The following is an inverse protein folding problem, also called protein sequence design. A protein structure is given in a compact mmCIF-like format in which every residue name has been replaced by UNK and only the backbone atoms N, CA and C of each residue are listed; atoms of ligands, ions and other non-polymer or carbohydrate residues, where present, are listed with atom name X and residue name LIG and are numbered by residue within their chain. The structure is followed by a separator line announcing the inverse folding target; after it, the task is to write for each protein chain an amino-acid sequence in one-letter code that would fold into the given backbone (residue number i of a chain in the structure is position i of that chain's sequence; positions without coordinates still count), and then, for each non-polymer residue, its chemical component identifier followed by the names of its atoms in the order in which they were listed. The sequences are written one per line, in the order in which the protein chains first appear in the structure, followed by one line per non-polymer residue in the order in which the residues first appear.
data_IF_960446366433
#
_entry.id   IF_960446366433
#
_cell.length_a   1.000
_cell.length_b   1.000
_cell.length_c   1.000
_cell.angle_alpha   90.00
_cell.angle_beta   90.00
_cell.angle_gamma   90.00
#
_symmetry.space_group_name_H-M   'P 1'
#
loop_
_entity.id
_entity.type
_entity.pdbx_description
1 polymer ?
#
# COMPACT_ATOMS: atom_id res chain seq x y z
N UNK A 1 -27.94 44.85 10.18
CA UNK A 1 -27.29 43.64 10.53
C UNK A 1 -27.89 42.30 9.08
N UNK A 2 -27.36 42.49 7.63
CA UNK A 2 -27.09 42.21 6.73
C UNK A 2 -26.23 42.00 6.10
N UNK A 3 -25.38 42.34 6.28
CA UNK A 3 -23.91 42.14 5.64
C UNK A 3 -22.49 41.61 6.26
N UNK A 4 -22.90 40.53 7.30
CA UNK A 4 -21.66 39.87 7.87
C UNK A 4 -21.28 38.74 7.46
N UNK A 5 -22.63 38.29 6.60
CA UNK A 5 -22.32 36.55 6.16
C UNK A 5 -21.51 35.92 4.75
N UNK A 6 -21.62 37.02 3.83
CA UNK A 6 -21.47 36.89 2.46
C UNK A 6 -19.56 37.01 2.47
N UNK A 7 -18.97 37.63 3.25
CA UNK A 7 -17.36 37.86 3.35
C UNK A 7 -16.77 36.67 3.80
N UNK A 8 -17.30 35.95 4.79
CA UNK A 8 -16.76 34.57 5.24
C UNK A 8 -16.85 33.17 4.42
N UNK A 9 -17.57 33.25 3.26
CA UNK A 9 -17.82 32.58 2.52
C UNK A 9 -16.63 32.06 1.41
N UNK A 10 -16.43 34.04 1.17
CA UNK A 10 -15.61 34.12 0.32
C UNK A 10 -13.35 33.93 0.39
N UNK A 11 -13.50 34.05 1.54
CA UNK A 11 -12.56 33.58 2.59
C UNK A 11 -12.07 32.09 2.42
N UNK A 12 -13.21 31.31 2.71
CA UNK A 12 -12.75 29.83 2.73
C UNK A 12 -12.53 29.47 1.78
N UNK A 13 -13.12 29.52 0.29
CA UNK A 13 -13.11 29.14 -0.85
C UNK A 13 -11.89 29.58 -1.60
N UNK A 14 -11.21 30.81 -1.01
CA UNK A 14 -9.88 31.38 -1.87
C UNK A 14 -8.79 30.33 -1.13
N UNK A 15 -8.62 30.45 0.12
CA UNK A 15 -8.02 29.60 1.59
C UNK A 15 -7.49 28.06 0.93
N UNK A 16 -8.84 27.33 0.60
CA UNK A 16 -8.77 25.55 0.23
C UNK A 16 -8.14 25.92 -1.33
N UNK A 17 -8.50 26.72 -2.40
CA UNK A 17 -7.67 26.78 -3.44
C UNK A 17 -6.08 27.01 -3.98
N UNK A 18 -5.89 27.79 -2.62
CA UNK A 18 -4.55 28.32 -2.09
C UNK A 18 -3.83 27.31 -1.86
N UNK A 19 -3.92 26.21 -1.45
CA UNK A 19 -3.47 25.07 -0.31
C UNK A 19 -3.25 24.23 -1.28
N UNK A 20 -4.46 23.68 -2.05
CA UNK A 20 -4.55 22.40 -3.61
C UNK A 20 -3.32 22.82 -4.53
N UNK A 21 -3.28 24.13 -5.02
CA UNK A 21 -1.94 24.81 -5.44
C UNK A 21 -0.78 24.93 -5.14
N UNK A 22 -0.92 25.29 -3.77
CA UNK A 22 0.85 24.84 -3.36
C UNK A 22 1.00 23.59 -3.35
N UNK A 23 0.05 22.57 -2.86
CA UNK A 23 0.45 21.17 -3.08
C UNK A 23 0.14 20.79 -4.84
N UNK A 24 -0.49 20.98 -5.07
CA UNK A 24 0.13 20.91 -7.08
C UNK A 24 1.17 21.53 -7.30
N UNK A 25 1.93 22.55 -6.93
CA UNK A 25 3.25 23.19 -7.15
C UNK A 25 4.06 22.19 -6.53
N UNK A 26 3.79 22.30 -5.64
CA UNK A 26 4.84 21.25 -4.43
C UNK A 26 5.39 19.51 -5.19
N UNK A 27 4.28 19.20 -5.82
CA UNK A 27 4.49 17.99 -6.35
C UNK A 27 5.01 18.13 -7.63
N UNK A 28 4.90 19.08 -8.18
CA UNK A 28 5.59 20.15 -9.86
C UNK A 28 6.72 19.53 -9.64
N UNK A 29 7.28 20.51 -8.56
CA UNK A 29 8.66 20.77 -8.72
C UNK A 29 9.80 19.46 -8.25
N UNK A 30 9.29 18.71 -7.38
CA UNK A 30 10.19 17.17 -7.60
C UNK A 30 9.49 15.84 -8.75
N UNK A 31 10.30 16.45 -9.89
CA UNK A 31 10.63 15.20 -10.53
C UNK A 31 10.70 14.28 -10.24
N UNK A 32 9.59 13.21 -10.79
CA UNK A 32 10.03 11.59 -10.88
C UNK A 32 11.00 11.30 -11.53
N UNK A 33 12.34 10.48 -10.51
CA UNK A 33 13.48 10.16 -10.95
C UNK A 33 13.27 8.47 -10.93
N UNK A 34 13.36 8.25 -12.45
CA UNK A 34 13.03 6.95 -12.69
C UNK A 34 14.85 6.75 -12.69
N UNK A 35 15.15 5.57 -11.91
CA UNK A 35 15.83 4.58 -11.73
C UNK A 35 16.67 3.81 -12.69
N UNK A 36 18.03 3.90 -12.45
CA UNK A 36 19.04 2.91 -14.10
C UNK A 36 18.92 1.61 -13.19
N UNK A 37 18.27 1.24 -12.11
CA UNK A 37 18.11 0.08 -11.94
C UNK A 37 16.76 -0.34 -12.54
N UNK A 38 15.38 0.05 -12.20
CA UNK A 38 14.74 -0.35 -12.96
C UNK A 38 14.37 -0.41 -15.02
N UNK A 39 15.52 0.57 -15.20
CA UNK A 39 15.72 0.42 -16.78
C UNK A 39 16.94 -0.73 -17.31
N UNK A 40 17.50 -1.15 -16.17
CA UNK A 40 18.34 -2.64 -16.49
C UNK A 40 17.67 -3.54 -15.88
N UNK A 41 16.27 -3.64 -15.36
CA UNK A 41 15.50 -4.98 -14.89
C UNK A 41 14.93 -5.26 -16.08
N UNK A 42 15.29 -6.86 -15.98
CA UNK A 42 14.89 -7.89 -17.41
C UNK A 42 12.79 -8.11 -16.89
N UNK A 43 12.60 -8.56 -17.78
CA UNK A 43 11.35 -9.11 -17.62
C UNK A 43 11.25 -10.69 -16.93
N UNK A 44 10.76 -10.19 -15.86
CA UNK A 44 10.35 -11.45 -15.03
C UNK A 44 9.85 -11.36 -13.68
N UNK A 45 8.79 -12.36 -13.05
CA UNK A 45 8.21 -12.10 -12.23
C UNK A 45 9.04 -13.09 -10.75
N UNK A 46 8.34 -12.01 -10.26
CA UNK A 46 8.72 -12.53 -8.39
C UNK A 46 7.44 -12.60 -7.35
N UNK A 47 7.63 -13.89 -6.78
CA UNK A 47 7.00 -13.79 -5.63
C UNK A 47 7.81 -13.28 -4.31
N UNK A 48 6.94 -12.28 -4.10
CA UNK A 48 7.33 -11.22 -3.39
C UNK A 48 6.73 -11.60 -1.55
N UNK A 49 5.96 -12.17 -1.69
CA UNK A 49 5.29 -12.25 0.12
C UNK A 49 4.06 -13.82 -0.44
N UNK A 50 4.54 -14.49 0.66
CA UNK A 50 3.66 -15.92 0.41
C UNK A 50 3.76 -16.41 1.26
N UNK A 51 2.42 -17.29 2.02
CA UNK A 51 2.20 -18.20 3.12
C UNK A 51 3.24 -19.45 2.82
N UNK A 52 4.03 -19.73 3.62
CA UNK A 52 5.11 -20.93 3.87
C UNK A 52 4.54 -21.56 5.02
N UNK A 53 4.57 -22.99 5.06
CA UNK A 53 4.13 -23.93 5.50
C UNK A 53 5.50 -24.23 6.68
N UNK A 54 5.95 -23.67 7.89
CA UNK A 54 6.77 -24.78 8.49
C UNK A 54 6.35 -25.80 9.98
N UNK A 55 7.19 -26.01 10.06
CA UNK A 55 7.24 -27.19 11.38
C UNK A 55 7.75 -26.06 12.45
N UNK A 56 6.28 -25.95 14.02
CA UNK A 56 6.75 -25.24 14.75
C UNK A 56 6.91 -26.88 16.00
N UNK A 57 8.29 -26.80 16.56
CA UNK A 57 8.63 -27.34 17.58
C UNK A 57 8.05 -27.88 18.92
N UNK A 58 7.61 -26.25 19.01
CA UNK A 58 6.82 -25.91 20.56
C UNK A 58 5.36 -26.50 20.27
N UNK A 59 4.88 -25.98 18.96
CA UNK A 59 3.57 -26.51 19.18
C UNK A 59 3.08 -27.95 18.64
N UNK A 60 4.49 -28.80 18.47
CA UNK A 60 4.09 -29.84 17.35
C UNK A 60 2.99 -29.90 16.15
N UNK A 61 3.36 -28.90 15.53
CA UNK A 61 1.95 -28.53 14.32
C UNK A 61 3.08 -27.67 13.40
N UNK A 62 1.98 -27.70 11.91
CA UNK A 62 3.24 -27.48 10.69
C UNK A 62 1.62 -25.85 10.87
N UNK A 63 2.42 -24.82 10.81
CA UNK A 63 1.64 -23.45 10.93
C UNK A 63 2.55 -22.72 9.30
N UNK A 64 1.15 -21.83 9.06
CA UNK A 64 1.67 -21.27 7.90
C UNK A 64 1.73 -19.68 8.45
N UNK A 65 2.75 -19.59 8.07
CA UNK A 65 3.99 -18.36 8.43
C UNK A 65 3.37 -17.23 6.96
N UNK A 66 3.42 -15.87 7.07
CA UNK A 66 3.32 -15.31 5.84
C UNK A 66 5.06 -15.01 5.98
N UNK A 67 6.23 -14.87 4.82
CA UNK A 67 7.84 -15.14 4.25
C UNK A 67 7.27 -13.79 3.37
N UNK A 68 8.50 -13.30 3.34
CA UNK A 68 9.28 -12.37 2.62
C UNK A 68 10.03 -12.84 1.38
N UNK A 69 10.22 -12.44 0.37
CA UNK A 69 11.63 -12.71 -0.68
C UNK A 69 12.45 -11.32 -0.11
N UNK A 70 13.40 -11.58 0.21
CA UNK A 70 14.48 -10.64 1.15
C UNK A 70 15.77 -10.79 0.35
N UNK A 71 15.66 -11.42 -0.66
CA UNK A 71 16.70 -11.58 -1.60
C UNK A 71 16.15 -10.32 -2.98
N UNK A 72 14.76 -10.37 -3.06
CA UNK A 72 13.91 -9.81 -4.30
C UNK A 72 13.91 -8.31 -3.52
N UNK A 73 13.68 -8.48 -2.18
CA UNK A 73 13.33 -6.78 -1.88
C UNK A 73 14.44 -5.77 -1.39
N UNK A 74 15.87 -6.93 -1.47
CA UNK A 74 17.26 -6.06 -1.46
C UNK A 74 17.62 -5.64 -2.94
N UNK A 75 17.26 -6.61 -3.76
CA UNK A 75 17.73 -5.92 -5.04
C UNK A 75 16.01 -5.65 -6.40
N UNK A 76 15.90 -5.41 -5.49
CA UNK A 76 14.20 -4.48 -6.35
C UNK A 76 14.92 -2.69 -7.05
N UNK A 77 14.00 -2.38 -7.80
CA UNK A 77 14.18 -0.63 -8.19
C UNK A 77 13.61 -0.08 -7.38
N UNK A 78 13.79 0.88 -6.99
CA UNK A 78 12.88 1.57 -6.24
C UNK A 78 11.60 2.08 -6.74
N UNK A 79 11.02 2.01 -8.06
CA UNK A 79 9.94 1.80 -8.40
C UNK A 79 9.20 0.18 -7.76
N UNK A 80 9.58 -0.66 -8.42
CA UNK A 80 8.93 -1.83 -7.70
C UNK A 80 8.87 -1.67 -6.17
N UNK A 81 9.72 -1.15 -5.44
CA UNK A 81 9.84 -1.17 -3.98
C UNK A 81 7.92 -0.21 -3.56
N UNK A 82 8.13 1.17 -4.34
CA UNK A 82 7.10 1.81 -3.77
C UNK A 82 5.43 1.09 -4.46
N UNK A 83 5.89 0.45 -5.33
CA UNK A 83 4.12 -0.90 -5.49
C UNK A 83 4.33 -1.85 -4.79
N UNK A 84 4.83 -2.05 -4.20
CA UNK A 84 4.99 -3.22 -2.79
C UNK A 84 4.36 -2.36 -1.80
N UNK A 85 5.28 -1.46 -1.43
CA UNK A 85 4.70 -0.49 0.01
C UNK A 85 3.12 -0.10 -0.55
N UNK A 86 2.63 0.28 -1.94
CA UNK A 86 1.09 0.49 -2.06
C UNK A 86 0.23 -0.41 -2.06
N UNK A 87 1.26 -2.08 -2.04
CA UNK A 87 0.33 -3.16 -1.76
C UNK A 87 -0.22 -3.41 -0.21
N UNK A 88 0.92 -2.77 0.39
CA UNK A 88 0.63 -2.74 1.88
C UNK A 88 -0.82 -2.26 2.64
N UNK A 89 -1.19 -1.21 1.55
CA UNK A 89 -2.40 -0.51 1.80
C UNK A 89 -3.70 -1.03 1.84
N UNK A 90 -3.81 -2.41 1.01
CA UNK A 90 -4.33 -3.06 0.49
C UNK A 90 -4.94 -4.44 0.69
N UNK A 91 -3.73 -4.91 1.38
CA UNK A 91 -3.76 -6.38 1.68
C UNK A 91 -3.14 -6.84 3.18
N UNK A 92 -3.09 -5.63 3.69
CA UNK A 92 -2.47 -6.12 5.27
C UNK A 92 -1.48 -7.27 5.41
N UNK A 93 -0.05 -6.73 5.73
CA UNK A 93 0.73 -7.49 5.38
C UNK A 93 1.64 -7.72 6.77
N UNK A 94 0.73 -8.86 7.93
CA UNK A 94 1.01 -8.89 8.70
C UNK A 94 1.51 -7.71 9.77
N UNK A 95 0.44 -6.80 10.20
CA UNK A 95 1.03 -5.79 10.75
C UNK A 95 0.53 -5.66 12.28
N UNK A 96 1.25 -6.04 13.38
CA UNK A 96 0.95 -5.57 14.52
C UNK A 96 1.44 -4.26 15.23
N UNK A 97 1.15 -3.82 16.40
CA UNK A 97 1.47 -2.92 17.19
C UNK A 97 2.99 -3.34 17.62
N UNK A 98 4.15 -1.63 17.70
CA UNK A 98 5.30 -1.74 18.79
C UNK A 98 4.58 -1.78 20.14
N UNK A 99 5.11 -3.03 20.96
CA UNK A 99 4.41 -2.60 22.35
C UNK A 99 2.86 -3.21 22.46
N UNK A 100 2.65 -2.95 23.82
CA UNK A 100 1.38 -3.60 24.09
C UNK A 100 -0.54 -2.73 23.42
N UNK A 101 -0.17 -1.69 23.26
CA UNK A 101 -1.03 -0.75 22.83
C UNK A 101 -0.55 0.25 21.72
N UNK A 102 -1.45 0.72 20.46
CA UNK A 102 -1.14 2.05 20.13
C UNK A 102 -1.28 3.26 20.56
N UNK A 103 0.31 3.76 19.83
CA UNK A 103 0.68 5.23 20.17
C UNK A 103 -0.48 5.99 19.93
N UNK A 104 -0.54 7.26 21.15
CA UNK A 104 -1.73 8.60 20.63
C UNK A 104 -1.72 8.80 18.96
N UNK A 105 -0.58 8.75 18.22
CA UNK A 105 -0.80 9.13 16.54
C UNK A 105 -0.90 7.70 15.79
N UNK A 106 -1.15 6.38 16.63
CA UNK A 106 -1.37 5.26 15.65
C UNK A 106 -0.25 4.58 14.68
N UNK A 107 0.98 5.22 14.93
CA UNK A 107 2.04 5.19 13.89
C UNK A 107 3.51 4.13 14.34
N UNK A 108 2.87 3.70 15.19
CA UNK A 108 3.45 2.40 16.11
C UNK A 108 3.13 0.94 15.48
N UNK A 109 1.95 0.81 13.78
CA UNK A 109 1.85 -0.22 13.60
C UNK A 109 2.75 -0.66 12.40
N UNK A 110 3.41 -1.60 12.76
CA UNK A 110 3.91 -2.09 12.34
C UNK A 110 4.08 -3.28 11.24
N UNK A 111 4.32 -3.56 9.96
CA UNK A 111 4.02 -4.75 8.90
C UNK A 111 5.17 -4.96 8.63
N UNK A 112 5.29 -6.65 8.32
CA UNK A 112 6.16 -7.30 7.51
C UNK A 112 6.34 -6.80 6.45
N UNK A 113 6.00 -6.27 5.56
CA UNK A 113 6.15 -6.06 4.20
C UNK A 113 6.88 -4.51 4.19
N UNK A 114 6.59 -3.61 4.90
CA UNK A 114 6.87 -2.48 4.92
C UNK A 114 8.22 -2.48 5.98
N UNK A 115 8.45 -2.89 6.57
CA UNK A 115 10.06 -3.23 7.67
C UNK A 115 10.40 -3.79 6.57
N UNK A 116 10.70 -4.87 5.71
CA UNK A 116 11.43 -5.38 4.98
C UNK A 116 11.92 -3.98 3.46
N UNK A 117 10.87 -3.63 3.66
CA UNK A 117 10.67 -2.45 2.18
C UNK A 117 11.57 -0.81 3.05
N UNK A 118 11.73 -0.85 4.21
CA UNK A 118 11.93 0.46 5.23
C UNK A 118 11.67 1.63 4.82
N UNK A 119 9.74 1.22 5.02
CA UNK A 119 8.91 1.92 4.25
C UNK A 119 8.48 2.90 5.75
N UNK A 120 8.58 2.59 7.29
CA UNK A 120 8.17 2.61 8.39
C UNK A 120 6.72 1.78 9.18
N UNK A 121 5.98 2.31 9.26
CA UNK A 121 4.96 1.95 10.07
C UNK A 121 3.71 2.35 8.95
N UNK A 122 2.70 1.12 8.81
CA UNK A 122 1.45 1.63 8.09
C UNK A 122 0.98 2.60 8.36
N UNK A 123 0.50 3.04 7.25
CA UNK A 123 -0.12 5.13 7.20
C UNK A 123 0.78 5.96 8.13
N UNK A 124 1.92 5.80 8.40
CA UNK A 124 3.20 6.55 8.79
C UNK A 124 3.28 7.75 8.14
N UNK A 125 3.61 9.20 8.47
CA UNK A 125 4.27 9.99 7.83
C UNK A 125 5.15 9.36 6.83
N UNK A 126 6.48 9.12 7.28
CA UNK A 126 7.28 8.14 6.00
C UNK A 126 6.73 7.13 5.25
N UNK A 127 5.62 6.67 5.15
CA UNK A 127 4.84 5.50 4.17
C UNK A 127 4.17 6.31 3.31
N UNK A 128 3.58 7.38 3.92
CA UNK A 128 2.38 8.24 3.17
C UNK A 128 3.28 8.96 2.22
N UNK A 129 4.07 9.93 2.76
CA UNK A 129 5.29 10.82 1.89
C UNK A 129 5.58 10.39 0.67
N UNK A 130 6.22 9.19 1.04
CA UNK A 130 7.04 8.07 0.06
C UNK A 130 5.74 7.58 -1.07
N UNK A 131 4.49 7.01 -0.83
CA UNK A 131 4.11 6.70 -1.62
C UNK A 131 3.36 8.20 -2.87
N UNK A 132 2.85 9.14 -1.78
CA UNK A 132 2.49 10.39 -2.76
C UNK A 132 3.68 11.29 -3.20
N UNK A 133 4.77 10.76 -3.34
CA UNK A 133 6.03 11.23 -4.22
C UNK A 133 5.65 10.15 -5.06
N UNK A 134 5.74 9.20 -5.20
CA UNK A 134 5.68 7.98 -6.08
C UNK A 134 4.83 8.09 -6.91
N UNK A 135 3.44 8.08 -6.66
CA UNK A 135 2.11 7.95 -7.82
C UNK A 135 1.57 9.68 -7.48
N UNK A 136 2.27 10.69 -7.65
CA UNK A 136 1.77 12.02 -7.52
C UNK A 136 0.97 12.28 -9.10
N UNK A 137 1.44 11.59 -9.80
CA UNK A 137 0.20 11.93 -11.41
C UNK A 137 -0.87 10.91 -11.16
N UNK A 138 -1.23 10.12 -10.28
CA UNK A 138 -2.04 9.22 -10.09
C UNK A 138 -3.60 9.39 -9.11
N UNK A 139 -4.41 10.35 -9.47
CA UNK A 139 -5.10 10.94 -8.57
C UNK A 139 -6.08 9.80 -8.02
N UNK A 140 -6.19 8.63 -8.78
CA UNK A 140 -7.28 7.72 -7.86
C UNK A 140 -6.19 6.65 -6.99
N UNK A 141 -5.17 6.68 -6.96
CA UNK A 141 -4.28 5.71 -6.21
C UNK A 141 -3.97 6.75 -4.75
N UNK A 142 -4.00 8.12 -5.51
CA UNK A 142 -3.21 9.32 -4.16
C UNK A 142 -4.40 9.44 -3.35
N UNK A 143 -6.35 9.33 -3.65
CA UNK A 143 -7.32 9.40 -2.88
C UNK A 143 -7.48 7.74 -2.23
N UNK A 144 -6.59 6.70 -2.55
CA UNK A 144 -6.46 5.57 -1.71
C UNK A 144 -5.43 5.27 -0.48
N UNK A 145 -4.35 6.17 -0.79
CA UNK A 145 -2.74 6.46 0.22
C UNK A 145 -3.09 7.82 1.13
N UNK A 146 -4.29 8.82 0.68
CA UNK A 146 -4.59 9.81 1.53
C UNK A 146 -5.40 9.45 2.72
N UNK A 147 -6.76 8.16 2.45
CA UNK A 147 -7.56 7.39 3.33
C UNK A 147 -6.77 6.16 4.00
N UNK A 148 -5.66 6.36 3.56
CA UNK A 148 -4.57 5.04 4.52
C UNK A 148 -5.29 4.83 6.12
N UNK A 149 -5.71 3.97 6.66
CA UNK A 149 -6.11 3.95 8.16
C UNK A 149 -5.13 3.29 8.91
N UNK A 150 -4.18 3.16 9.78
CA UNK A 150 -3.85 1.61 10.66
C UNK A 150 -4.91 0.78 10.91
N UNK A 151 -4.33 -0.70 10.29
CA UNK A 151 -5.35 -1.61 10.80
C UNK A 151 -4.36 -2.78 11.08
N UNK A 152 -4.72 -2.74 12.34
CA UNK A 152 -3.86 -4.06 12.77
C UNK A 152 -4.58 -5.68 12.55
N UNK A 153 -3.96 -6.77 12.65
CA UNK A 153 -4.24 -7.50 12.70
C UNK A 153 -5.60 -8.04 13.31
N UNK A 154 -5.73 -7.89 14.93
CA UNK A 154 -6.29 -7.99 15.81
C UNK A 154 -7.68 -6.81 15.49
N UNK A 155 -8.05 -6.50 14.31
CA UNK A 155 -9.39 -5.08 14.49
C UNK A 155 -10.51 -6.37 13.76
N UNK A 156 -11.64 -6.07 14.36
CA UNK A 156 -12.82 -6.43 14.40
C UNK A 156 -12.97 -6.95 12.37
N UNK A 157 -12.58 -5.99 11.76
CA UNK A 157 -12.30 -5.95 10.07
C UNK A 157 -11.35 -5.96 9.71
N UNK A 158 -10.52 -6.63 8.48
CA UNK A 158 -9.21 -6.55 8.45
C UNK A 158 -8.85 -7.41 7.35
N UNK A 159 -7.71 -6.97 6.65
CA UNK A 159 -7.29 -8.22 5.37
C UNK A 159 -5.82 -8.84 6.25
N UNK A 160 -6.27 -10.28 5.36
CA UNK A 160 -4.87 -11.11 5.67
C UNK A 160 -4.30 -11.35 4.44
N UNK A 161 -3.03 -10.87 4.31
CA UNK A 161 -2.49 -11.23 3.01
C UNK A 161 -2.16 -12.61 2.54
N UNK A 162 -2.36 -13.25 1.62
CA UNK A 162 -1.87 -14.74 1.67
C UNK A 162 -0.61 -14.82 0.28
N UNK A 163 -0.66 -13.87 -0.88
CA UNK A 163 0.26 -13.51 -1.97
C UNK A 163 0.27 -12.19 -2.14
N UNK A 164 1.75 -11.82 -2.76
CA UNK A 164 2.21 -11.11 -3.15
C UNK A 164 3.32 -11.18 -4.18
N UNK A 165 2.74 -10.87 -5.88
CA UNK A 165 3.97 -11.06 -6.96
C UNK A 165 3.91 -9.50 -7.79
N UNK A 166 5.42 -9.63 -8.14
CA UNK A 166 5.41 -8.36 -9.32
C UNK A 166 6.09 -8.71 -10.14
N UNK A 167 5.38 -8.53 -11.42
CA UNK A 167 6.04 -8.89 -12.92
C UNK A 167 5.97 -7.67 -13.40
N UNK A 168 7.76 -7.93 -13.87
CA UNK A 168 8.32 -6.70 -14.73
C UNK A 168 7.69 -7.06 -16.09
N UNK A 169 7.25 -6.07 -17.13
CA UNK A 169 7.25 -6.24 -18.29
C UNK A 169 7.51 -5.40 -19.49
N UNK A 170 8.06 -4.86 -19.99
CA UNK A 170 8.98 -4.00 -20.67
C UNK A 170 8.91 -2.21 -20.03
N UNK A 171 8.13 -1.58 -20.20
CA UNK A 171 8.31 -0.14 -19.35
C UNK A 171 6.81 -0.56 -18.55
N UNK A 172 6.83 -1.82 -17.99
CA UNK A 172 5.44 -2.05 -16.98
C UNK A 172 5.69 -2.98 -16.23
N UNK A 173 5.22 -2.46 -14.53
CA UNK A 173 4.88 -3.63 -13.90
C UNK A 173 3.52 -4.19 -13.17
N UNK A 174 3.42 -5.27 -12.94
CA UNK A 174 1.91 -5.58 -12.80
C UNK A 174 2.31 -6.49 -11.62
N UNK A 175 1.53 -5.94 -10.67
CA UNK A 175 0.94 -6.37 -9.28
C UNK A 175 -0.22 -7.30 -9.20
N UNK A 176 -0.30 -7.82 -8.04
CA UNK A 176 -0.94 -9.29 -8.14
C UNK A 176 -1.07 -9.66 -6.67
N UNK A 177 -2.16 -9.57 -6.15
CA UNK A 177 -2.07 -9.71 -4.46
C UNK A 177 -3.46 -10.34 -4.23
N UNK A 178 -3.06 -11.16 -3.77
CA UNK A 178 -4.26 -12.40 -2.76
C UNK A 178 -4.03 -11.86 -1.55
N UNK A 179 -5.27 -12.21 -1.14
CA UNK A 179 -6.04 -11.92 0.13
C UNK A 179 -7.23 -12.10 0.38
N UNK A 180 -7.66 -12.12 1.74
CA UNK A 180 -8.69 -12.42 2.32
C UNK A 180 -9.10 -11.12 3.75
N UNK A 181 -10.78 -10.93 3.02
CA UNK A 181 -11.08 -9.91 4.26
C UNK A 181 -11.58 -11.08 5.07
N UNK A 182 -10.96 -10.77 6.66
CA UNK A 182 -11.60 -10.99 8.00
C UNK A 182 -12.61 -10.49 8.40
N UNK A 183 -14.23 -10.35 8.82
CA UNK A 183 -14.73 -10.18 10.02
C UNK A 183 -15.07 -10.99 11.08
N UNK A 184 -14.48 -11.05 12.24
CA UNK A 184 -14.08 -11.53 13.22
C UNK A 184 -15.70 -11.74 13.98
N UNK A 185 -16.43 -10.28 14.33
CA UNK A 185 -17.78 -10.68 14.28
C UNK A 185 -18.67 -11.54 13.92
N UNK A 186 -18.58 -11.87 12.59
CA UNK A 186 -19.47 -12.57 11.75
C UNK A 186 -19.19 -14.24 11.71
N UNK A 187 -17.58 -14.22 11.89
CA UNK A 187 -16.67 -15.57 11.40
C UNK A 187 -16.87 -15.69 10.03
N UNK A 188 -16.41 -14.53 9.26
CA UNK A 188 -15.99 -14.66 7.90
C UNK A 188 -15.03 -14.31 7.16
N UNK A 189 -14.40 -15.06 6.27
CA UNK A 189 -13.56 -14.71 5.32
C UNK A 189 -14.31 -14.62 3.91
N UNK A 190 -13.19 -13.82 3.64
CA UNK A 190 -14.05 -13.66 1.66
C UNK A 190 -12.99 -13.26 1.06
N UNK A 191 -11.90 -14.45 0.52
CA UNK A 191 -10.84 -14.14 -0.52
C UNK A 191 -11.33 -12.85 -1.41
N UNK A 192 -10.11 -12.55 -2.31
CA UNK A 192 -10.21 -11.98 -3.50
C UNK A 192 -8.79 -11.24 -4.11
N UNK A 193 -8.57 -11.44 -5.09
CA UNK A 193 -6.84 -11.28 -5.81
C UNK A 193 -7.85 -10.13 -6.63
N UNK A 194 -6.62 -9.11 -6.57
CA UNK A 194 -6.15 -7.77 -7.37
C UNK A 194 -5.06 -7.93 -8.33
N UNK A 195 -5.46 -7.32 -9.67
CA UNK A 195 -4.03 -7.23 -10.57
C UNK A 195 -4.30 -5.49 -10.97
N UNK A 196 -2.84 -4.87 -10.62
CA UNK A 196 -2.73 -3.49 -11.43
C UNK A 196 -1.88 -3.55 -12.05
N UNK A 197 -1.79 -2.56 -13.39
CA UNK A 197 -0.63 -2.81 -14.22
C UNK A 197 -0.48 -1.42 -13.78
N UNK A 198 1.05 -1.21 -13.98
CA UNK A 198 1.81 -0.15 -13.66
C UNK A 198 2.52 0.62 -14.74
N UNK A 199 2.82 1.73 -15.35
CA UNK A 199 3.20 2.37 -16.14
C UNK A 199 4.26 3.57 -15.01
N UNK A 200 5.69 3.29 -15.46
CA UNK A 200 6.68 4.46 -15.13
C UNK A 200 6.97 5.55 -15.80
N UNK A 201 6.75 6.33 -15.81
CA UNK A 201 6.79 8.04 -16.25
C UNK A 201 8.06 9.02 -15.22
N UNK A 202 8.47 9.83 -16.24
CA UNK A 202 8.82 11.23 -15.64
C UNK A 202 7.74 11.65 -14.73
N UNK A 203 7.07 11.81 -14.88
CA UNK A 203 5.81 11.93 -13.88
C UNK A 203 5.80 11.50 -12.52
N UNK A 204 6.03 9.92 -12.88
CA UNK A 204 5.60 9.44 -11.42
C UNK A 204 5.12 7.89 -11.78
N UNK A 205 4.63 7.17 -10.68
CA UNK A 205 4.08 5.85 -11.32
C UNK A 205 2.32 5.98 -11.46
N UNK A 206 1.64 5.72 -12.14
CA UNK A 206 0.11 5.56 -12.83
C UNK A 206 -0.28 3.93 -12.81
N UNK A 207 -1.07 3.91 -12.25
CA UNK A 207 -2.12 2.69 -12.81
C UNK A 207 -2.76 2.71 -14.14
N UNK A 208 -2.19 1.86 -15.23
CA UNK A 208 -3.40 2.12 -16.29
C UNK A 208 -4.26 1.23 -16.12
N UNK A 209 -4.93 0.15 -15.50
CA UNK A 209 -5.20 -1.25 -15.38
C UNK A 209 -5.68 -1.22 -14.01
N UNK A 210 -6.56 -1.84 -13.48
CA UNK A 210 -7.11 -2.03 -11.88
C UNK A 210 -8.49 -3.49 -12.76
N UNK A 211 -7.56 -4.65 -12.15
CA UNK A 211 -8.70 -6.13 -12.40
C UNK A 211 -8.59 -6.50 -11.01
N UNK A 212 -10.26 -6.70 -10.49
CA UNK A 212 -10.33 -7.56 -9.40
C UNK A 212 -11.56 -8.59 -9.37
N UNK A 213 -10.76 -9.27 -9.05
CA UNK A 213 -11.39 -10.74 -8.92
C UNK A 213 -12.11 -10.97 -7.74
N UNK A 214 -13.52 -10.96 -8.03
CA UNK A 214 -14.25 -11.60 -6.61
C UNK A 214 -14.38 -13.27 -6.80
N UNK A 215 -14.41 -13.34 -5.41
CA UNK A 215 -15.04 -14.79 -4.99
C UNK A 215 -16.15 -14.78 -3.96
N UNK A 216 -17.24 -15.70 -4.64
CA UNK A 216 -18.34 -16.20 -3.59
C UNK A 216 -18.09 -16.66 -2.24
N UNK A 217 -18.70 -16.25 -1.39
CA UNK A 217 -17.93 -16.66 -0.32
C UNK A 217 -18.42 -18.24 -0.09
N UNK A 218 -17.41 -19.00 0.40
CA UNK A 218 -17.23 -20.17 0.83
C UNK A 218 -17.93 -20.44 2.26
N UNK A 219 -18.77 -20.69 2.75
CA UNK A 219 -19.71 -20.89 3.81
C UNK A 219 -18.98 -21.83 4.28
N UNK A 220 -18.31 -21.60 5.60
CA UNK A 220 -18.03 -22.84 6.47
C UNK A 220 -19.05 -23.32 7.24
#
# INVERSE_FOLDING_TARGET
MKYVLVSIVFFVGIACNQRERKVANILRENKFVISEKWKMEEDTIYTVLYLEKKWDSELHDTLEKITVNDIYIQTASPEAKYILGYASILAGTDCWWQGEVPNSEFTNLQCLLLSSLDMGCQCSKKHIDTLMYAFSSDSVLLSTIQTCTPIPYSATYHNTCDYISIEKKKSNYILHIKARTINMRKQTQTPWEKRIIFTVTDLGIEHTKIIDYSFTEIGR
#
